data_IF_533126930624
#
_entry.id   IF_533126930624
#
_cell.length_a   1.000
_cell.length_b   1.000
_cell.length_c   1.000
_cell.angle_alpha   90.00
_cell.angle_beta   90.00
_cell.angle_gamma   90.00
#
_symmetry.space_group_name_H-M   'P 1'
#
loop_
_entity.id
_entity.type
_entity.pdbx_description
1 polymer ?
#
# COMPACT_ATOMS: atom_id res chain seq x y z
N UNK A 1 -7.96 -18.26 -1.98
CA UNK A 1 -6.95 -17.17 -2.13
C UNK A 1 -7.68 -16.05 -2.56
N UNK A 2 -6.52 -14.69 -2.87
CA UNK A 2 -7.87 -13.76 -3.43
C UNK A 2 -8.10 -13.25 -4.72
N UNK A 3 -9.24 -13.14 -4.96
CA UNK A 3 -9.51 -13.38 -7.09
C UNK A 3 -8.03 -12.58 -7.27
N UNK A 4 -7.87 -11.29 -6.84
CA UNK A 4 -6.62 -10.47 -7.61
C UNK A 4 -5.02 -11.15 -7.68
N UNK A 5 -5.26 -11.95 -6.36
CA UNK A 5 -3.75 -12.51 -6.61
C UNK A 5 -3.75 -14.02 -7.77
N UNK A 6 -5.34 -14.54 -8.39
CA UNK A 6 -5.23 -15.19 -9.15
C UNK A 6 -4.76 -14.86 -10.36
N UNK A 7 -5.31 -13.49 -10.71
CA UNK A 7 -5.77 -12.89 -11.97
C UNK A 7 -3.96 -12.24 -12.10
N UNK A 8 -3.64 -12.07 -11.05
CA UNK A 8 -2.05 -11.17 -11.15
C UNK A 8 -1.04 -12.00 -11.24
N UNK A 9 -1.31 -13.15 -10.44
CA UNK A 9 -0.07 -14.16 -10.54
C UNK A 9 0.63 -14.57 -12.03
N UNK A 10 1.73 -14.50 -12.05
CA UNK A 10 2.64 -15.29 -12.96
C UNK A 10 2.60 -16.81 -13.72
N UNK A 11 2.21 -17.38 -12.73
CA UNK A 11 1.92 -18.63 -13.09
C UNK A 11 0.38 -18.87 -13.65
N UNK A 12 -0.54 -18.09 -13.51
CA UNK A 12 -1.54 -17.84 -14.02
C UNK A 12 -1.80 -17.03 -15.27
N UNK A 13 -0.74 -16.68 -15.90
CA UNK A 13 -0.19 -15.43 -16.96
C UNK A 13 -0.83 -14.07 -16.60
N UNK A 14 -0.22 -13.35 -15.25
CA UNK A 14 -0.31 -12.74 -14.51
C UNK A 14 1.16 -11.63 -15.07
N UNK A 15 1.43 -10.61 -14.84
CA UNK A 15 2.60 -9.74 -14.67
C UNK A 15 3.55 -10.28 -13.86
N UNK A 16 2.34 -10.33 -12.24
CA UNK A 16 3.43 -9.91 -11.16
C UNK A 16 3.67 -11.59 -10.26
N UNK A 17 4.87 -12.17 -9.59
CA UNK A 17 5.06 -12.82 -8.51
C UNK A 17 4.29 -12.64 -7.29
N UNK A 18 3.49 -13.62 -6.52
CA UNK A 18 2.95 -13.40 -5.36
C UNK A 18 3.41 -12.58 -4.29
N UNK A 19 4.86 -12.68 -3.98
CA UNK A 19 5.14 -11.36 -2.90
C UNK A 19 4.99 -9.91 -3.19
N UNK A 20 5.14 -9.92 -5.17
CA UNK A 20 4.79 -8.77 -5.39
C UNK A 20 3.32 -8.29 -5.46
N UNK A 21 2.16 -9.19 -5.31
CA UNK A 21 0.64 -8.93 -5.30
C UNK A 21 0.82 -8.61 -3.94
N UNK A 22 1.41 -9.50 -2.76
CA UNK A 22 1.09 -8.68 -1.80
C UNK A 22 1.61 -7.85 -1.14
N UNK A 23 2.83 -7.03 -1.73
CA UNK A 23 2.82 -5.62 -1.14
C UNK A 23 2.41 -5.05 -2.20
N UNK A 24 1.75 -4.98 -3.37
CA UNK A 24 0.87 -4.33 -3.63
C UNK A 24 -0.43 -4.18 -2.67
N UNK A 25 -1.07 -5.19 -2.12
CA UNK A 25 -2.45 -5.41 -1.57
C UNK A 25 -2.22 -4.62 -0.02
N UNK A 26 -0.75 -4.66 0.82
CA UNK A 26 -0.60 -4.19 1.77
C UNK A 26 -0.42 -2.55 1.55
N UNK A 27 0.11 -2.45 0.57
CA UNK A 27 -0.09 -0.29 0.21
C UNK A 27 -1.13 -0.29 -0.05
N UNK A 28 -2.24 -0.56 -0.73
CA UNK A 28 -3.43 -0.18 -1.18
C UNK A 28 -3.96 -0.16 -0.01
N UNK A 29 -3.69 -1.10 0.81
CA UNK A 29 -4.92 -1.21 2.36
C UNK A 29 -4.12 -0.33 3.49
N UNK A 30 -3.12 0.30 3.81
CA UNK A 30 -2.29 1.14 4.76
C UNK A 30 -2.69 2.57 3.67
N UNK A 31 -2.81 2.60 2.46
CA UNK A 31 -3.31 4.23 1.70
C UNK A 31 -4.06 4.45 1.96
N UNK A 32 -5.91 3.53 1.54
CA UNK A 32 -6.82 4.21 2.15
C UNK A 32 -7.22 3.89 3.72
N UNK A 33 -6.80 3.22 4.28
CA UNK A 33 -6.42 3.11 5.61
C UNK A 33 -6.61 4.43 6.25
N UNK A 34 -4.74 5.34 5.76
CA UNK A 34 -4.41 5.98 6.13
C UNK A 34 -5.52 7.69 5.83
N UNK A 35 -5.53 7.95 4.20
CA UNK A 35 -7.20 7.98 3.87
C UNK A 35 -8.03 8.50 4.63
N UNK A 36 -8.87 7.70 5.33
CA UNK A 36 -9.92 7.38 5.58
C UNK A 36 -9.92 8.01 6.90
N UNK A 37 -8.72 7.74 7.56
CA UNK A 37 -8.21 7.79 8.88
C UNK A 37 -7.78 9.28 9.17
N UNK A 38 -6.97 10.13 8.39
CA UNK A 38 -6.83 11.38 7.94
C UNK A 38 -8.37 12.06 7.45
N UNK A 39 -9.23 11.99 6.94
CA UNK A 39 -10.33 12.33 6.65
C UNK A 39 -11.58 12.51 7.25
N UNK A 40 -11.81 11.46 7.79
CA UNK A 40 -12.73 11.12 8.62
C UNK A 40 -12.52 11.71 10.07
N UNK A 41 -11.62 11.33 10.78
CA UNK A 41 -10.85 11.69 11.96
C UNK A 41 -10.28 13.01 12.07
N UNK A 42 -10.63 14.07 11.40
CA UNK A 42 -10.50 15.23 11.64
C UNK A 42 -10.35 16.17 12.64
N UNK A 43 -10.55 15.70 13.42
CA UNK A 43 -10.32 15.93 15.17
C UNK A 43 -9.24 15.56 15.78
N UNK A 44 -8.58 14.29 15.57
CA UNK A 44 -7.00 14.20 16.21
C UNK A 44 -6.17 15.12 15.87
N UNK A 45 -5.57 15.84 15.77
CA UNK A 45 -4.48 17.14 15.52
C UNK A 45 -3.44 16.44 14.67
N UNK A 46 -3.34 16.05 13.76
CA UNK A 46 -2.68 15.34 12.69
C UNK A 46 -1.54 15.63 13.33
N UNK A 47 -0.57 15.48 13.62
CA UNK A 47 1.04 15.38 14.52
C UNK A 47 1.71 15.20 13.20
N UNK A 48 2.93 16.54 13.40
CA UNK A 48 4.29 15.82 12.77
C UNK A 48 4.32 14.65 12.24
N UNK A 49 4.12 13.59 13.24
CA UNK A 49 4.52 12.15 13.52
C UNK A 49 3.38 11.16 11.64
N UNK A 50 2.35 11.46 11.76
CA UNK A 50 1.41 11.46 10.61
C UNK A 50 1.81 11.70 9.08
N UNK A 51 2.55 13.58 9.19
CA UNK A 51 3.50 13.74 7.89
C UNK A 51 4.93 13.07 7.82
N UNK A 52 5.37 12.30 9.02
CA UNK A 52 6.75 11.86 8.57
C UNK A 52 6.33 10.05 8.02
N UNK A 53 5.29 9.86 9.04
CA UNK A 53 4.51 8.22 8.59
C UNK A 53 4.33 8.49 6.88
N UNK A 54 4.15 9.23 6.39
CA UNK A 54 3.42 9.19 4.99
C UNK A 54 4.37 9.16 3.97
N UNK A 55 5.15 10.01 4.39
CA UNK A 55 6.54 9.94 3.79
C UNK A 55 7.57 8.61 3.41
N UNK A 56 7.46 7.74 4.69
CA UNK A 56 7.90 6.72 5.17
C UNK A 56 7.32 5.70 4.11
N UNK A 57 5.83 5.85 4.04
CA UNK A 57 4.93 5.12 3.04
C UNK A 57 5.77 5.28 1.27
N UNK A 58 5.89 6.45 1.02
CA UNK A 58 6.00 6.90 -0.48
C UNK A 58 7.67 6.50 -0.44
N UNK A 59 8.65 6.34 0.30
CA UNK A 59 9.43 6.16 0.11
C UNK A 59 9.72 4.24 0.26
N UNK A 60 8.79 3.88 1.26
CA UNK A 60 8.91 2.69 1.04
C UNK A 60 8.52 2.07 -0.75
N UNK A 61 7.17 2.34 -1.24
CA UNK A 61 6.81 2.07 -2.63
C UNK A 61 8.17 2.28 -3.01
N UNK A 62 8.91 3.21 -3.23
CA UNK A 62 9.90 4.42 -3.99
C UNK A 62 10.75 2.69 -4.30
N UNK A 63 11.37 2.73 -2.71
CA UNK A 63 12.26 1.51 -2.63
C UNK A 63 11.88 -0.23 -3.31
N UNK A 64 10.53 -0.34 -2.87
CA UNK A 64 10.21 -1.57 -3.59
C UNK A 64 10.10 -1.55 -4.73
N UNK A 65 10.16 -1.08 -5.68
CA UNK A 65 10.17 -0.15 -7.34
C UNK A 65 10.99 0.43 -7.82
N UNK A 66 12.32 1.04 -7.15
CA UNK A 66 13.36 1.06 -7.44
C UNK A 66 14.68 -0.31 -8.00
N UNK A 67 14.71 -0.02 -9.04
CA UNK A 67 15.99 -1.26 -9.59
C UNK A 67 16.95 -1.30 -9.49
#
# INVERSE_FOLDING_TARGET
MVPANRIGFIGNGGPFSLIQLKIIQEVITLIIFTVFTTVLFKGESLHWNHFAAFICLVLAVYFVFYK
#
